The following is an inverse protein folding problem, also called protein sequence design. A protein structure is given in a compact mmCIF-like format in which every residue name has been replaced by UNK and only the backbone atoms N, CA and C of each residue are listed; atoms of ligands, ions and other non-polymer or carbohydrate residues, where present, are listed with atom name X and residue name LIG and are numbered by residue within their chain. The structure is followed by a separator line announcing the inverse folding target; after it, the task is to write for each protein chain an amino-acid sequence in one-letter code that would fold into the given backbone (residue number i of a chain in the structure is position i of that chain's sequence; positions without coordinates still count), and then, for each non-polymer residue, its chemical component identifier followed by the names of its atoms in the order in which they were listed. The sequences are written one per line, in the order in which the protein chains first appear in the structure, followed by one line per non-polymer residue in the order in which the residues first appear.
data_IF_335849548805
#
_entry.id   IF_335849548805
#
_cell.length_a   1.000
_cell.length_b   1.000
_cell.length_c   1.000
_cell.angle_alpha   90.00
_cell.angle_beta   90.00
_cell.angle_gamma   90.00
#
_symmetry.space_group_name_H-M   'P 1'
#
loop_
_entity.id
_entity.type
_entity.pdbx_description
1 polymer ?
#
# COMPACT_ATOMS: atom_id res chain seq x y z
N UNK A 1 -12.37 -9.31 29.71
CA UNK A 1 -10.56 -9.84 29.08
C UNK A 1 -9.85 -9.16 29.35
N UNK A 2 -8.77 -9.49 29.91
CA UNK A 2 -7.69 -8.92 29.47
C UNK A 2 -7.05 -8.53 27.93
N UNK A 3 -6.67 -7.84 27.41
CA UNK A 3 -6.39 -7.90 26.02
C UNK A 3 -4.62 -7.35 26.00
N UNK A 4 -3.95 -7.33 27.38
CA UNK A 4 -2.89 -6.82 27.69
C UNK A 4 -1.70 -7.39 26.79
N UNK A 5 -2.04 -8.78 26.60
CA UNK A 5 -1.00 -9.86 25.99
C UNK A 5 -1.07 -9.90 24.71
N UNK A 6 -1.69 -9.45 24.05
CA UNK A 6 -2.24 -9.45 22.58
C UNK A 6 -1.71 -7.98 22.16
N UNK A 7 -1.66 -6.62 23.10
CA UNK A 7 -1.10 -5.46 22.37
C UNK A 7 -0.37 -5.17 22.86
N UNK A 8 0.78 -6.16 23.71
CA UNK A 8 2.43 -5.31 23.81
C UNK A 8 2.87 -6.29 23.16
N UNK A 9 2.65 -7.47 22.52
CA UNK A 9 3.57 -8.08 21.55
C UNK A 9 3.49 -7.74 20.17
N UNK A 10 3.79 -6.67 19.26
CA UNK A 10 3.72 -6.62 18.21
C UNK A 10 4.47 -7.45 17.12
N UNK A 11 4.29 -8.53 16.44
CA UNK A 11 5.47 -9.16 15.78
C UNK A 11 5.93 -8.16 15.01
N UNK A 12 7.17 -7.38 15.69
CA UNK A 12 7.70 -6.33 15.03
C UNK A 12 8.00 -6.14 13.47
N UNK A 13 8.82 -7.87 13.08
CA UNK A 13 8.82 -8.03 11.77
C UNK A 13 7.98 -7.66 10.54
N UNK A 14 6.72 -7.79 10.65
CA UNK A 14 5.18 -7.83 10.43
C UNK A 14 4.41 -6.72 10.60
N UNK A 15 5.15 -5.41 11.60
CA UNK A 15 4.08 -4.74 11.65
C UNK A 15 4.44 -3.04 10.58
N UNK A 16 3.19 -2.60 10.84
CA UNK A 16 3.34 -1.06 9.55
C UNK A 16 3.33 0.01 10.59
N UNK A 17 4.28 0.93 9.73
CA UNK A 17 4.44 1.92 10.42
C UNK A 17 3.13 3.08 10.87
N UNK A 18 2.10 2.80 9.55
CA UNK A 18 0.66 3.40 10.42
C UNK A 18 -0.28 2.42 9.74
N UNK A 19 -1.50 2.30 10.95
CA UNK A 19 -2.48 1.54 10.34
C UNK A 19 -3.69 2.13 10.28
N UNK A 20 -4.58 1.93 9.61
CA UNK A 20 -5.62 2.74 9.07
C UNK A 20 -6.76 1.78 9.03
N UNK A 21 -7.84 1.95 9.64
CA UNK A 21 -9.36 1.30 9.90
C UNK A 21 -9.62 2.18 8.93
N UNK A 22 -10.65 1.37 8.14
CA UNK A 22 -11.55 1.45 6.83
C UNK A 22 -13.04 1.26 7.27
N UNK A 23 -13.63 3.00 7.47
CA UNK A 23 -15.13 2.20 7.81
C UNK A 23 -15.55 2.81 6.71
N UNK A 24 -15.42 3.18 5.67
CA UNK A 24 -15.86 3.65 4.37
C UNK A 24 -16.79 2.19 3.84
N UNK A 25 -17.98 1.93 3.35
CA UNK A 25 -19.04 0.99 3.10
C UNK A 25 -19.73 1.38 1.97
N UNK A 26 -19.92 2.58 1.51
CA UNK A 26 -20.60 2.71 0.29
C UNK A 26 -19.46 3.56 -0.72
N UNK A 27 -18.78 3.47 -0.79
CA UNK A 27 -17.73 4.65 -1.40
C UNK A 27 -17.26 3.25 -2.26
N UNK A 28 -17.36 3.48 -4.13
CA UNK A 28 -16.65 2.62 -4.97
C UNK A 28 -15.38 2.11 -4.76
N UNK A 29 -14.62 2.75 -4.87
CA UNK A 29 -13.18 2.53 -4.38
C UNK A 29 -12.92 1.88 -2.77
N UNK A 30 -13.29 2.79 -1.46
CA UNK A 30 -12.93 2.54 -0.65
C UNK A 30 -13.84 1.14 0.39
N UNK A 31 -14.72 1.11 0.19
CA UNK A 31 -15.77 -0.39 0.08
C UNK A 31 -14.46 -1.87 0.19
N UNK A 32 -14.38 -1.34 -1.37
CA UNK A 32 -13.30 -2.89 -1.86
C UNK A 32 -11.86 -2.60 -1.34
N UNK A 33 -11.74 -1.66 -0.24
CA UNK A 33 -10.17 -1.98 0.31
C UNK A 33 -10.05 -2.61 1.26
N UNK A 34 -10.93 -3.36 1.95
CA UNK A 34 -11.22 -3.86 3.25
C UNK A 34 -11.36 -3.18 4.34
N UNK A 35 -11.02 -3.52 5.64
CA UNK A 35 -11.01 -3.20 6.75
C UNK A 35 -9.95 -2.57 7.31
N UNK A 36 -9.21 -2.95 6.97
CA UNK A 36 -7.49 -1.77 7.00
C UNK A 36 -6.94 -2.12 5.69
N UNK A 37 -6.01 -0.85 6.48
CA UNK A 37 -5.39 -0.51 5.04
C UNK A 37 -3.92 -0.07 5.71
N UNK A 38 -2.47 -0.92 5.57
CA UNK A 38 -1.39 -0.86 6.28
C UNK A 38 -0.56 0.21 5.26
N UNK A 39 0.21 1.10 6.12
CA UNK A 39 1.12 2.12 5.24
C UNK A 39 2.42 2.32 5.73
N UNK A 40 3.50 1.83 4.69
CA UNK A 40 4.95 1.88 4.97
C UNK A 40 5.37 3.07 4.44
N UNK A 41 6.17 3.98 5.50
CA UNK A 41 6.78 5.00 4.77
C UNK A 41 8.63 4.61 4.24
N UNK A 42 8.78 4.34 3.73
CA UNK A 42 10.25 4.15 2.74
C UNK A 42 11.21 5.05 2.76
N UNK A 43 11.96 5.56 3.51
CA UNK A 43 12.83 6.60 3.81
C UNK A 43 14.70 6.41 3.44
N UNK A 44 14.16 5.52 1.78
CA UNK A 44 15.32 5.42 1.42
C UNK A 44 15.30 6.53 -0.24
N UNK A 45 17.13 6.59 -0.38
CA UNK A 45 17.27 7.86 -1.24
C UNK A 45 16.90 7.18 -2.95
N UNK A 46 16.93 5.33 -2.66
CA UNK A 46 16.75 4.98 -3.70
C UNK A 46 14.89 4.63 -3.90
N UNK A 47 14.52 4.31 -5.18
CA UNK A 47 13.29 3.40 -5.46
C UNK A 47 13.17 1.99 -4.78
N UNK A 48 11.45 2.07 -3.94
CA UNK A 48 11.72 0.70 -3.66
C UNK A 48 12.24 -0.49 -5.03
N UNK A 49 12.45 -1.72 -4.12
CA UNK A 49 13.27 -2.81 -4.86
C UNK A 49 11.82 -3.53 -4.53
N UNK A 50 12.37 -5.06 -5.34
CA UNK A 50 11.68 -6.21 -5.34
C UNK A 50 11.26 -7.11 -4.27
N UNK A 51 12.41 -7.03 -3.05
CA UNK A 51 12.74 -7.56 -1.90
C UNK A 51 11.47 -6.90 -1.04
N UNK A 52 11.59 -5.39 -0.85
CA UNK A 52 11.13 -4.47 0.29
C UNK A 52 9.67 -5.06 -0.37
N UNK A 53 9.19 -4.75 -1.58
CA UNK A 53 7.80 -4.43 -1.94
C UNK A 53 7.27 -6.18 -1.56
N UNK A 54 8.31 -7.90 -2.12
CA UNK A 54 7.56 -8.14 -1.65
C UNK A 54 7.48 -8.84 0.10
N UNK A 55 8.38 -7.98 0.57
CA UNK A 55 8.35 -8.19 2.27
C UNK A 55 6.75 -7.44 2.65
N UNK A 56 6.49 -6.09 1.73
CA UNK A 56 5.30 -5.64 2.35
C UNK A 56 4.15 -6.23 2.37
N UNK A 57 4.31 -6.64 0.89
CA UNK A 57 3.18 -7.87 0.37
C UNK A 57 2.51 -9.02 1.37
N UNK A 58 4.15 -9.76 1.89
CA UNK A 58 3.90 -10.89 2.98
C UNK A 58 3.16 -10.63 4.04
N UNK A 59 3.39 -9.05 4.23
CA UNK A 59 2.62 -8.61 5.98
C UNK A 59 1.28 -8.33 5.40
N UNK A 60 1.49 -7.73 4.38
CA UNK A 60 -0.58 -7.64 4.02
C UNK A 60 -0.89 -9.25 4.00
N UNK A 61 -0.77 -10.38 3.36
CA UNK A 61 -1.35 -11.75 3.66
C UNK A 61 -0.99 -12.69 4.97
N UNK A 62 -0.25 -12.12 5.74
CA UNK A 62 -0.14 -12.40 6.86
C UNK A 62 -0.97 -11.88 8.03
N UNK A 63 -1.73 -10.65 7.77
CA UNK A 63 -2.55 -9.99 8.71
C UNK A 63 -4.21 -10.08 7.39
N UNK A 64 -4.23 -10.97 6.65
CA UNK A 64 -5.23 -11.04 5.59
C UNK A 64 -5.94 -9.97 5.47
N UNK A 65 -5.17 -8.47 4.73
CA UNK A 65 -5.49 -7.40 4.31
C UNK A 65 -5.50 -7.47 3.08
N UNK A 66 -6.22 -6.54 2.52
CA UNK A 66 -6.40 -5.98 1.19
C UNK A 66 -5.66 -5.05 0.23
N UNK A 67 -5.29 -4.21 1.20
CA UNK A 67 -4.96 -2.49 0.65
C UNK A 67 -3.78 -1.97 1.58
N UNK A 68 -2.46 -1.99 0.62
CA UNK A 68 -1.39 -1.45 1.49
C UNK A 68 -0.97 -0.14 0.58
N UNK A 69 -0.41 0.58 1.02
CA UNK A 69 0.29 1.72 1.24
C UNK A 69 1.93 2.11 1.59
N UNK A 70 3.09 2.44 -0.13
CA UNK A 70 3.87 2.77 0.50
C UNK A 70 4.49 4.19 -0.08
N UNK A 71 4.69 4.40 0.90
CA UNK A 71 5.70 5.97 0.37
C UNK A 71 6.94 5.76 -0.09
N UNK A 72 7.19 5.86 -1.20
CA UNK A 72 8.94 5.52 -1.94
C UNK A 72 9.23 6.79 -2.51
N UNK A 73 10.36 8.13 -2.01
CA UNK A 73 10.63 9.04 -2.50
C UNK A 73 10.69 9.13 -4.11
N UNK A 74 11.18 8.33 -5.00
CA UNK A 74 10.98 8.58 -5.99
C UNK A 74 10.49 7.03 -7.14
N UNK A 75 9.53 6.49 -6.06
CA UNK A 75 8.96 5.67 -6.78
C UNK A 75 9.35 4.24 -7.10
N UNK A 76 8.32 3.73 -8.01
CA UNK A 76 9.16 2.13 -8.48
C UNK A 76 9.77 2.87 -9.84
N UNK A 77 10.71 2.84 -10.18
CA UNK A 77 11.58 3.34 -11.58
C UNK A 77 12.35 2.11 -12.11
N UNK A 78 12.76 2.17 -13.11
CA UNK A 78 14.26 1.34 -13.80
C UNK A 78 13.69 -0.15 -13.53
N UNK A 79 14.69 -0.58 -14.30
CA UNK A 79 14.42 -2.45 -14.26
C UNK A 79 13.78 -2.81 -13.52
N UNK A 80 14.04 -2.81 -12.28
CA UNK A 80 13.74 -3.33 -10.63
C UNK A 80 11.80 -2.49 -10.96
N UNK A 81 12.04 -1.32 -10.90
CA UNK A 81 10.66 -0.71 -10.97
C UNK A 81 9.02 -1.58 -12.42
N UNK A 82 10.18 -2.08 -13.48
CA UNK A 82 8.97 -2.38 -14.21
C UNK A 82 8.38 -4.01 -13.27
N UNK A 83 9.33 -4.66 -12.90
CA UNK A 83 9.68 -5.55 -11.93
C UNK A 83 8.13 -5.73 -10.75
N UNK A 84 8.74 -4.82 -10.13
CA UNK A 84 7.90 -4.16 -9.20
C UNK A 84 6.07 -3.81 -9.80
N UNK A 85 6.44 -3.42 -10.49
CA UNK A 85 5.13 -2.90 -11.21
C UNK A 85 4.13 -4.25 -11.76
N UNK A 86 4.35 -5.10 -12.08
CA UNK A 86 4.55 -6.20 -12.88
C UNK A 86 4.07 -7.36 -11.44
N UNK A 87 4.75 -7.14 -10.25
CA UNK A 87 4.41 -7.72 -9.35
C UNK A 87 3.04 -6.94 -9.13
N UNK A 88 2.84 -5.66 -8.25
CA UNK A 88 1.78 -5.26 -8.04
C UNK A 88 0.09 -5.80 -8.83
N UNK A 89 0.39 -5.72 -10.52
CA UNK A 89 -0.57 -5.83 -11.26
C UNK A 89 -1.15 -7.56 -10.81
N UNK A 90 -0.29 -8.79 -10.58
CA UNK A 90 -0.60 -9.90 -10.68
C UNK A 90 -1.05 -9.83 -9.19
N UNK A 91 -0.57 -9.29 -8.18
CA UNK A 91 -1.15 -9.64 -6.90
C UNK A 91 -2.34 -9.34 -7.06
N UNK A 92 -3.02 -8.11 -7.66
CA UNK A 92 -4.38 -7.47 -7.56
C UNK A 92 -5.15 -8.65 -8.22
N UNK A 93 -4.62 -9.11 -9.77
CA UNK A 93 -5.14 -9.80 -10.57
C UNK A 93 -5.16 -11.01 -9.66
N UNK A 94 -4.66 -12.03 -8.91
CA UNK A 94 -5.04 -13.20 -8.19
C UNK A 94 -5.15 -13.54 -6.93
N UNK A 95 -4.98 -12.58 -6.16
CA UNK A 95 -5.34 -12.25 -5.06
C UNK A 95 -6.29 -11.03 -4.27
N UNK A 96 -6.75 -10.17 -4.84
CA UNK A 96 -7.43 -8.99 -5.03
C UNK A 96 -6.31 -8.43 -3.98
N UNK A 97 -5.29 -8.03 -3.89
CA UNK A 97 -4.60 -7.23 -3.11
C UNK A 97 -3.98 -5.96 -3.75
N UNK A 98 -4.28 -4.87 -3.41
CA UNK A 98 -4.19 -3.51 -3.82
C UNK A 98 -3.32 -2.61 -3.24
N UNK A 99 -2.32 -2.54 -4.09
CA UNK A 99 -0.87 -2.03 -3.19
C UNK A 99 -0.65 -0.59 -4.50
N UNK A 100 -0.88 -0.24 -3.30
CA UNK A 100 -0.56 1.88 -3.90
C UNK A 100 0.78 2.08 -3.65
N UNK A 101 1.44 3.10 -4.07
CA UNK A 101 2.63 3.54 -4.29
C UNK A 101 2.51 4.97 -4.16
N UNK A 102 3.06 5.62 -3.50
CA UNK A 102 2.93 7.43 -3.71
C UNK A 102 4.74 7.88 -3.63
N UNK A 103 4.66 9.33 -4.01
CA UNK A 103 5.62 9.36 -4.56
C UNK A 103 5.49 10.42 -3.69
N UNK A 104 7.40 11.38 -4.06
CA UNK A 104 7.06 12.65 -3.26
C UNK A 104 6.67 13.51 -4.29
N UNK A 105 6.14 13.58 -5.35
CA UNK A 105 5.93 14.27 -7.05
C UNK A 105 4.22 13.85 -6.19
N UNK A 106 3.46 12.65 -6.14
CA UNK A 106 1.84 12.79 -5.74
C UNK A 106 1.99 13.05 -4.02
N UNK A 107 2.68 13.18 -3.28
CA UNK A 107 2.73 14.29 -2.00
C UNK A 107 3.19 15.90 -2.11
N UNK A 108 3.82 16.17 -3.53
CA UNK A 108 3.95 17.85 -3.73
C UNK A 108 2.30 18.03 -4.23
N UNK A 109 2.09 17.40 -5.47
CA UNK A 109 0.76 17.45 -5.92
C UNK A 109 -0.50 17.56 -4.83
N UNK A 110 -0.83 16.80 -3.94
CA UNK A 110 -1.60 16.71 -2.87
C UNK A 110 -1.61 17.93 -1.81
N UNK A 111 -0.21 18.38 -1.78
CA UNK A 111 0.12 19.86 -1.29
C UNK A 111 -0.64 20.84 -1.97
N UNK A 112 -0.37 20.65 -3.16
CA UNK A 112 -1.31 21.66 -4.21
C UNK A 112 -2.43 21.81 -4.44
N UNK A 113 -3.11 20.66 -3.76
CA UNK A 113 -4.62 20.71 -3.59
C UNK A 113 -5.20 19.89 -4.52
N UNK A 114 -4.12 18.77 -5.39
CA UNK A 114 -5.19 17.84 -5.55
C UNK A 114 -5.61 16.67 -5.00
N UNK A 115 -6.76 16.07 -5.28
CA UNK A 115 -7.64 14.92 -4.58
C UNK A 115 -6.97 13.95 -4.06
N UNK A 116 -6.81 13.59 -2.77
CA UNK A 116 -5.98 11.95 -2.58
C UNK A 116 -7.04 11.02 -3.19
N UNK A 117 -7.86 11.06 -3.19
CA UNK A 117 -9.17 10.17 -3.46
C UNK A 117 -9.08 9.86 -5.03
N UNK A 118 -8.75 10.68 -6.07
CA UNK A 118 -9.19 11.15 -7.27
C UNK A 118 -7.62 10.21 -7.83
N UNK A 119 -6.67 10.40 -7.47
CA UNK A 119 -5.08 9.97 -7.22
C UNK A 119 -5.43 8.53 -7.05
N UNK A 120 -5.52 8.20 -5.64
CA UNK A 120 -5.98 6.71 -5.66
C UNK A 120 -6.84 5.62 -6.57
N UNK A 121 -7.86 6.77 -6.89
CA UNK A 121 -8.59 6.24 -8.19
C UNK A 121 -8.10 5.41 -9.42
N UNK A 122 -7.25 6.89 -9.56
CA UNK A 122 -6.67 6.76 -10.83
C UNK A 122 -5.31 5.52 -10.77
N UNK A 123 -4.59 5.53 -9.87
CA UNK A 123 -3.57 4.22 -9.42
C UNK A 123 -4.45 3.01 -9.29
N UNK A 124 -5.24 2.92 -8.86
CA UNK A 124 -6.02 1.50 -9.10
C UNK A 124 -6.56 1.18 -10.37
N UNK A 125 -7.15 2.01 -10.92
CA UNK A 125 -7.59 1.49 -12.76
C UNK A 125 -6.49 1.24 -13.49
N UNK A 126 -5.29 1.83 -13.10
CA UNK A 126 -4.07 1.71 -13.80
C UNK A 126 -3.72 0.35 -13.34
N UNK A 127 -3.72 -0.06 -12.44
CA UNK A 127 -3.40 -1.42 -11.90
C UNK A 127 -4.48 -2.41 -12.63
N UNK A 128 -5.90 -2.36 -12.00
CA UNK A 128 -6.60 -2.82 -12.57
C UNK A 128 -6.81 -3.20 -13.93
N UNK A 129 -6.34 -2.60 -14.85
CA UNK A 129 -6.85 -2.39 -16.60
C UNK A 129 -5.46 -2.36 -17.67
N UNK A 130 -4.15 -2.24 -17.04
CA UNK A 130 -3.14 -2.31 -17.21
C UNK A 130 -2.85 -3.33 -17.89
#
# INVERSE_FOLDING_TARGET
MDLSPFLEKPLRLFTFDVLVRNLVTEHPLLSNLGDYIGIECKNVADNVNVSQLDHFILKLRLHNMKCGVIFAKTGVTGDQGTFAKAIIQKIFQKDGIIVFTLTKQDMNNLAKGCNLLSLLLRKYEDTRFA
#
